data_IF_157492145689
#
_entry.id   IF_157492145689
#
_cell.length_a   1.000
_cell.length_b   1.000
_cell.length_c   1.000
_cell.angle_alpha   90.00
_cell.angle_beta   90.00
_cell.angle_gamma   90.00
#
_symmetry.space_group_name_H-M   'P 1'
#
loop_
_entity.id
_entity.type
_entity.pdbx_description
1 polymer ?
#
# COMPACT_ATOMS: atom_id res chain seq x y z
N UNK A 1 0.78 17.67 -23.12
CA UNK A 1 0.71 17.86 -21.48
C UNK A 1 2.68 17.25 -21.65
N UNK A 2 3.49 18.07 -20.62
CA UNK A 2 4.56 17.47 -20.56
C UNK A 2 4.50 16.43 -20.20
N UNK A 3 5.15 15.30 -20.62
CA UNK A 3 5.53 14.04 -20.52
C UNK A 3 6.02 14.17 -19.03
N UNK A 4 5.04 13.90 -17.58
CA UNK A 4 5.62 14.08 -16.34
C UNK A 4 6.33 12.57 -16.70
N UNK A 5 8.16 12.99 -15.89
CA UNK A 5 8.98 11.88 -15.66
C UNK A 5 8.02 10.62 -15.07
N UNK A 6 8.60 9.49 -15.24
CA UNK A 6 7.65 8.29 -14.86
C UNK A 6 8.89 8.09 -13.16
N UNK A 7 7.67 8.06 -12.20
CA UNK A 7 7.73 7.99 -10.78
C UNK A 7 9.07 7.30 -10.82
N UNK A 8 10.72 7.14 -9.96
CA UNK A 8 11.54 6.03 -9.63
C UNK A 8 10.78 5.23 -8.71
N UNK A 9 11.43 4.18 -8.25
CA UNK A 9 11.59 3.47 -7.65
C UNK A 9 11.30 3.71 -6.19
N UNK A 10 12.36 4.81 -5.86
CA UNK A 10 12.46 5.62 -4.74
C UNK A 10 11.32 6.09 -4.55
N UNK A 11 11.14 7.49 -5.41
CA UNK A 11 9.50 7.85 -5.35
C UNK A 11 8.42 7.28 -4.71
N UNK A 12 8.28 5.96 -4.98
CA UNK A 12 7.29 4.79 -5.39
C UNK A 12 7.00 4.49 -3.97
N UNK A 13 8.49 3.98 -3.31
CA UNK A 13 8.48 3.11 -2.04
C UNK A 13 8.11 4.78 -0.44
N UNK A 14 8.68 5.70 -1.18
CA UNK A 14 8.61 6.82 -0.14
C UNK A 14 6.81 7.39 -0.44
N UNK A 15 6.22 7.36 -1.08
CA UNK A 15 4.56 7.35 -1.28
C UNK A 15 3.83 6.67 -0.61
N UNK A 16 4.54 4.99 -0.41
CA UNK A 16 3.85 4.00 0.26
C UNK A 16 4.26 4.09 1.45
N UNK A 17 5.35 4.56 1.79
CA UNK A 17 5.70 4.47 3.27
C UNK A 17 5.10 6.13 3.72
N UNK A 18 4.89 7.22 2.78
CA UNK A 18 3.67 8.33 3.57
C UNK A 18 2.58 7.61 3.52
N UNK A 19 1.70 7.19 2.59
CA UNK A 19 0.18 6.65 3.01
C UNK A 19 0.00 5.38 3.74
N UNK A 20 1.70 4.83 4.28
CA UNK A 20 0.84 3.71 5.65
C UNK A 20 1.14 4.57 6.91
N UNK A 21 2.06 6.02 7.07
CA UNK A 21 1.99 6.61 8.10
C UNK A 21 1.00 7.20 8.68
N UNK A 22 -0.06 7.79 7.21
CA UNK A 22 -1.59 8.60 7.26
C UNK A 22 -2.40 7.86 7.58
N UNK A 23 -2.82 6.65 7.05
CA UNK A 23 -4.04 5.56 7.56
C UNK A 23 -3.36 5.19 8.55
N UNK A 24 -3.91 4.29 9.37
CA UNK A 24 -4.05 3.05 9.72
C UNK A 24 -5.30 2.10 9.73
N UNK A 25 -3.80 1.09 8.51
CA UNK A 25 -4.93 0.11 8.33
C UNK A 25 -5.85 -0.54 9.26
N UNK A 26 -6.48 -1.25 8.80
CA UNK A 26 -7.40 -1.93 10.06
C UNK A 26 -8.15 -3.10 9.30
N UNK A 27 -8.12 -4.49 9.75
CA UNK A 27 -8.84 -5.77 8.82
C UNK A 27 -10.12 -6.36 9.67
N UNK A 28 -11.04 -6.94 8.97
CA UNK A 28 -12.08 -7.57 10.09
C UNK A 28 -11.15 -8.81 10.34
N UNK A 29 -11.15 -9.47 12.00
CA UNK A 29 -10.64 -10.49 12.28
C UNK A 29 -11.74 -11.55 12.77
N UNK A 30 -11.83 -12.84 12.59
CA UNK A 30 -12.69 -13.67 13.91
C UNK A 30 -12.18 -13.34 15.04
N UNK A 31 -13.66 -13.03 15.88
CA UNK A 31 -13.33 -13.26 17.25
C UNK A 31 -13.43 -14.51 17.85
N UNK A 32 -12.75 -14.76 19.14
CA UNK A 32 -12.61 -16.48 19.49
C UNK A 32 -14.67 -16.66 20.13
N UNK A 33 -15.33 -15.91 20.31
CA UNK A 33 -16.86 -15.93 20.01
C UNK A 33 -17.52 -16.56 18.95
N UNK A 34 -16.82 -16.46 17.50
CA UNK A 34 -17.70 -16.32 16.27
C UNK A 34 -17.99 -15.13 15.89
N UNK A 35 -18.16 -14.29 16.53
CA UNK A 35 -18.07 -12.79 15.91
C UNK A 35 -16.57 -12.12 14.59
N UNK A 36 -16.93 -10.54 14.13
CA UNK A 36 -15.56 -10.46 13.96
C UNK A 36 -15.53 -9.22 14.85
N UNK A 37 -13.83 -8.58 14.66
CA UNK A 37 -13.34 -7.59 15.37
C UNK A 37 -12.70 -6.80 14.27
N UNK A 38 -12.61 -5.22 14.52
CA UNK A 38 -11.14 -4.69 13.43
C UNK A 38 -10.23 -4.57 14.42
N UNK A 39 -9.15 -4.97 13.45
CA UNK A 39 -7.78 -4.93 14.27
C UNK A 39 -6.65 -4.17 13.27
N UNK A 40 -6.02 -3.36 14.38
CA UNK A 40 -5.01 -2.71 13.23
C UNK A 40 -4.02 -3.38 12.45
N UNK A 41 -3.89 -3.19 11.26
CA UNK A 41 -2.57 -4.63 10.84
C UNK A 41 -1.67 -3.32 10.57
N UNK A 42 -0.32 -4.16 11.28
CA UNK A 42 1.32 -3.35 10.96
C UNK A 42 1.50 -3.92 9.50
N UNK A 43 1.55 -3.00 8.42
CA UNK A 43 2.01 -3.34 7.10
C UNK A 43 3.05 -2.08 6.84
N UNK A 44 4.52 -2.80 6.34
CA UNK A 44 5.73 -2.26 6.05
C UNK A 44 5.68 -1.65 4.37
N UNK A 45 5.96 -0.99 4.09
CA UNK A 45 6.17 -0.66 2.69
C UNK A 45 6.37 -2.33 1.80
N UNK A 46 7.59 -3.42 2.53
CA UNK A 46 8.32 -4.42 1.98
C UNK A 46 6.91 -5.02 1.56
N UNK A 47 5.69 -5.38 1.85
CA UNK A 47 4.51 -5.85 2.39
C UNK A 47 3.80 -5.69 0.76
N UNK A 48 3.52 -4.21 0.67
CA UNK A 48 2.97 -3.78 -0.31
C UNK A 48 3.88 -3.13 -1.74
N UNK A 49 4.95 -3.24 -1.80
CA UNK A 49 5.71 -2.86 -2.95
C UNK A 49 5.46 -3.47 -3.95
N UNK A 50 6.01 -5.12 -3.94
CA UNK A 50 5.62 -5.75 -5.38
C UNK A 50 3.84 -5.58 -5.70
N UNK A 51 3.03 -5.24 -5.10
CA UNK A 51 1.55 -5.21 -5.74
C UNK A 51 1.68 -3.92 -6.20
N UNK A 52 1.97 -2.35 -5.70
CA UNK A 52 1.67 -1.41 -5.97
C UNK A 52 2.99 -1.25 -7.30
N UNK A 53 4.34 -1.66 -7.09
CA UNK A 53 4.92 -1.96 -8.79
C UNK A 53 4.46 -2.40 -9.82
N UNK A 54 3.65 -3.96 -9.70
CA UNK A 54 2.55 -4.76 -10.97
C UNK A 54 1.95 -3.87 -11.20
N UNK A 55 0.84 -2.96 -10.27
CA UNK A 55 -0.22 -2.07 -10.80
C UNK A 55 0.47 -1.06 -11.03
N UNK A 56 1.61 -0.45 -11.33
CA UNK A 56 2.03 0.60 -12.28
C UNK A 56 2.60 0.04 -13.58
N UNK A 57 3.11 -1.05 -13.58
CA UNK A 57 3.28 -1.29 -14.59
C UNK A 57 2.30 -1.80 -15.44
N UNK A 58 1.00 -2.29 -15.21
CA UNK A 58 -0.31 -2.56 -15.57
C UNK A 58 -0.71 -1.09 -16.30
N UNK A 59 -0.56 -0.07 -15.30
CA UNK A 59 -1.65 1.24 -15.89
C UNK A 59 -0.35 2.34 -16.44
N UNK A 60 1.03 1.48 -17.09
CA UNK A 60 1.87 1.95 -18.18
C UNK A 60 2.23 3.44 -17.18
N UNK A 61 2.59 3.45 -16.17
CA UNK A 61 2.96 4.77 -14.98
C UNK A 61 4.85 4.24 -15.13
N UNK A 62 4.79 3.13 -14.81
CA UNK A 62 6.51 2.53 -14.68
C UNK A 62 6.54 1.24 -15.84
#
# INVERSE_FOLDING_TARGET
MPDKARPTEAEIKYAIEYALRSETITAEVPDECGGTQEEVVYITVSDIEPFTMRLLQQLNVI
#
